data_IF_414173015531
#
_entry.id   IF_414173015531
#
_cell.length_a   1.000
_cell.length_b   1.000
_cell.length_c   1.000
_cell.angle_alpha   90.00
_cell.angle_beta   90.00
_cell.angle_gamma   90.00
#
_symmetry.space_group_name_H-M   'P 1'
#
loop_
_entity.id
_entity.type
_entity.pdbx_description
1 polymer ?
#
# COMPACT_ATOMS: atom_id res chain seq x y z
N UNK A 1 22.05 31.85 51.02
CA UNK A 1 20.81 32.27 50.74
C UNK A 1 20.45 30.46 49.61
N UNK A 2 19.81 29.70 50.26
CA UNK A 2 19.38 28.37 49.18
C UNK A 2 18.16 28.61 48.68
N UNK A 3 17.83 29.29 47.25
CA UNK A 3 16.27 29.16 46.74
C UNK A 3 16.18 27.87 46.74
N UNK A 4 15.31 27.38 47.23
CA UNK A 4 14.81 26.20 47.00
C UNK A 4 13.75 26.22 45.92
N UNK A 5 13.84 25.32 44.79
CA UNK A 5 13.06 25.09 43.67
C UNK A 5 11.74 24.81 43.53
N UNK A 6 10.64 25.95 42.69
CA UNK A 6 9.38 26.12 43.45
C UNK A 6 8.41 25.11 42.58
N UNK A 7 9.39 24.81 41.11
CA UNK A 7 8.93 23.73 40.43
C UNK A 7 10.04 22.89 40.32
N UNK A 8 8.56 21.67 40.14
CA UNK A 8 8.93 20.20 40.01
C UNK A 8 9.91 19.98 38.66
N UNK A 9 11.01 19.22 38.41
CA UNK A 9 11.95 19.65 37.34
C UNK A 9 11.85 17.73 37.01
N UNK A 10 10.75 18.83 35.40
CA UNK A 10 10.35 17.50 34.59
C UNK A 10 10.93 17.03 33.55
N UNK A 11 12.55 17.98 33.15
CA UNK A 11 13.71 17.69 32.70
C UNK A 11 14.10 16.34 33.20
N UNK A 12 14.46 16.65 34.91
CA UNK A 12 15.36 15.22 35.53
C UNK A 12 14.15 14.04 35.08
N UNK A 13 12.90 13.87 35.17
CA UNK A 13 12.22 12.92 35.52
C UNK A 13 12.24 12.31 33.72
N UNK A 14 12.46 12.87 32.47
CA UNK A 14 12.17 13.11 31.10
C UNK A 14 13.61 12.31 30.95
N UNK A 15 15.05 12.95 31.44
CA UNK A 15 16.35 12.42 31.07
C UNK A 15 16.17 10.62 32.14
N UNK A 16 15.82 10.66 33.17
CA UNK A 16 15.55 9.01 33.57
C UNK A 16 14.73 7.91 33.19
N UNK A 17 13.34 8.39 32.87
CA UNK A 17 12.59 7.90 31.76
C UNK A 17 12.46 7.40 30.04
N UNK A 18 14.13 8.37 29.70
CA UNK A 18 14.08 7.77 28.15
C UNK A 18 14.99 6.12 28.50
N UNK A 19 14.46 5.77 27.51
CA UNK A 19 14.34 4.23 27.61
C UNK A 19 15.75 4.33 26.95
N UNK A 20 17.24 3.27 27.56
CA UNK A 20 18.28 2.55 26.62
C UNK A 20 18.09 2.38 25.44
N UNK A 21 18.40 3.30 24.25
CA UNK A 21 17.99 2.46 22.86
C UNK A 21 19.23 1.92 22.90
N UNK A 22 19.17 0.28 22.55
CA UNK A 22 19.75 -0.32 22.61
C UNK A 22 20.37 -0.61 21.29
N UNK A 23 20.47 0.61 19.97
CA UNK A 23 20.45 0.61 18.89
C UNK A 23 19.66 -0.05 17.74
N UNK A 24 18.88 -0.73 18.28
CA UNK A 24 17.81 -1.96 17.32
C UNK A 24 16.81 -0.74 17.08
N UNK A 25 16.29 0.46 17.29
CA UNK A 25 15.30 1.14 16.93
C UNK A 25 16.13 2.09 16.20
N UNK A 26 17.34 2.67 16.22
CA UNK A 26 18.53 3.43 15.75
C UNK A 26 18.62 3.40 14.54
N UNK A 27 18.68 1.71 14.32
CA UNK A 27 18.86 0.77 13.20
C UNK A 27 18.03 0.74 11.86
N UNK A 28 16.64 0.84 12.61
CA UNK A 28 15.57 0.75 11.57
C UNK A 28 15.16 2.31 11.54
N UNK A 29 14.95 3.17 12.09
CA UNK A 29 14.59 4.81 11.47
C UNK A 29 16.46 5.13 10.76
N UNK A 30 17.39 4.37 10.69
CA UNK A 30 18.08 5.15 9.48
C UNK A 30 18.14 4.44 8.44
N UNK A 31 18.28 5.23 7.26
CA UNK A 31 18.02 4.92 5.83
C UNK A 31 19.22 4.49 5.42
N UNK A 32 18.77 3.48 4.98
CA UNK A 32 20.12 2.21 4.53
C UNK A 32 20.17 1.88 2.96
N UNK A 33 20.31 3.19 2.54
CA UNK A 33 19.79 3.31 0.94
C UNK A 33 20.77 2.46 0.35
N UNK A 34 22.21 3.03 0.58
CA UNK A 34 23.18 1.72 -0.06
C UNK A 34 23.14 0.49 0.15
N UNK A 35 22.82 -0.02 0.89
CA UNK A 35 22.49 -1.70 1.04
C UNK A 35 21.50 -1.98 0.11
N UNK A 36 20.11 -1.38 0.58
CA UNK A 36 19.01 -1.25 -0.18
C UNK A 36 19.24 -1.54 -1.76
N UNK A 37 20.19 -0.46 -2.08
CA UNK A 37 20.33 -0.37 -3.71
C UNK A 37 21.54 -1.85 -4.27
N UNK A 38 22.45 -2.05 -3.10
CA UNK A 38 23.07 -3.28 -3.89
C UNK A 38 22.26 -4.51 -3.58
N UNK A 39 21.41 -4.67 -2.69
CA UNK A 39 20.71 -5.91 -2.71
C UNK A 39 20.04 -5.70 -3.89
N UNK A 40 18.82 -4.48 -4.37
CA UNK A 40 18.15 -4.35 -5.85
C UNK A 40 18.82 -4.92 -7.16
N UNK A 41 20.16 -4.60 -7.05
CA UNK A 41 21.36 -4.42 -8.03
C UNK A 41 21.83 -6.37 -8.13
N UNK A 42 21.76 -7.04 -7.26
CA UNK A 42 22.08 -8.18 -6.84
C UNK A 42 20.71 -9.16 -7.52
N UNK A 43 20.15 -8.86 -7.03
CA UNK A 43 18.52 -9.71 -7.40
C UNK A 43 18.55 -9.27 -8.80
N UNK A 44 18.46 -8.26 -9.44
CA UNK A 44 18.29 -7.83 -11.20
C UNK A 44 18.96 -8.79 -11.81
N UNK A 45 20.39 -8.88 -11.36
CA UNK A 45 21.73 -9.26 -11.88
C UNK A 45 21.55 -11.39 -12.07
N UNK A 46 20.96 -11.25 -10.73
CA UNK A 46 20.58 -12.76 -10.75
C UNK A 46 19.22 -13.55 -11.45
N UNK A 47 18.40 -12.70 -11.58
CA UNK A 47 17.03 -12.40 -12.65
C UNK A 47 17.72 -12.47 -13.83
N UNK A 48 18.81 -11.64 -14.15
CA UNK A 48 18.99 -11.43 -15.44
C UNK A 48 19.83 -12.59 -16.19
N UNK A 49 20.32 -13.26 -15.49
CA UNK A 49 22.02 -14.02 -15.78
C UNK A 49 21.63 -15.83 -15.50
N UNK A 50 21.39 -15.92 -13.98
CA UNK A 50 20.76 -17.29 -13.58
C UNK A 50 19.32 -17.86 -13.72
N UNK A 51 18.63 -17.06 -14.07
CA UNK A 51 17.12 -16.97 -14.66
C UNK A 51 16.75 -17.67 -16.15
N UNK A 52 16.48 -18.81 -16.46
CA UNK A 52 16.69 -19.45 -17.72
C UNK A 52 15.05 -18.54 -18.07
N UNK A 53 15.04 -17.97 -19.70
CA UNK A 53 13.96 -17.83 -20.16
C UNK A 53 12.70 -18.40 -20.06
N UNK A 54 11.20 -18.69 -20.13
CA UNK A 54 10.67 -19.86 -20.27
C UNK A 54 9.97 -19.50 -21.64
N UNK A 55 9.72 -20.85 -22.71
CA UNK A 55 9.05 -20.78 -23.67
C UNK A 55 7.72 -19.70 -23.84
N UNK A 56 7.24 -19.84 -22.50
CA UNK A 56 6.27 -18.98 -22.82
C UNK A 56 6.37 -17.25 -22.80
N UNK A 57 6.51 -16.36 -23.82
CA UNK A 57 6.26 -15.15 -23.96
C UNK A 57 5.63 -14.37 -23.08
N UNK A 58 4.45 -14.49 -22.82
CA UNK A 58 3.51 -14.01 -22.01
C UNK A 58 4.18 -13.96 -20.30
N UNK A 59 4.88 -14.91 -19.59
CA UNK A 59 5.27 -15.28 -18.37
C UNK A 59 6.74 -14.38 -18.46
N UNK A 60 7.05 -14.31 -19.48
CA UNK A 60 8.51 -13.25 -19.30
C UNK A 60 8.11 -12.01 -19.44
N UNK A 61 7.42 -11.74 -19.83
CA UNK A 61 6.99 -10.14 -19.94
C UNK A 61 6.49 -9.63 -18.78
N UNK A 62 4.95 -11.16 -18.29
CA UNK A 62 5.14 -10.01 -16.31
C UNK A 62 5.73 -10.10 -15.88
N UNK A 63 7.07 -11.17 -15.95
CA UNK A 63 8.27 -11.31 -14.56
C UNK A 63 9.09 -9.91 -15.07
N UNK A 64 9.17 -9.16 -16.34
CA UNK A 64 10.10 -8.64 -16.28
C UNK A 64 9.24 -7.06 -16.14
N UNK A 65 8.04 -7.16 -16.66
CA UNK A 65 7.67 -5.74 -15.92
C UNK A 65 7.36 -5.95 -14.31
N UNK A 66 7.40 -6.92 -13.69
CA UNK A 66 7.26 -7.10 -11.86
C UNK A 66 8.65 -6.35 -11.43
N UNK A 67 9.82 -7.00 -12.34
CA UNK A 67 11.34 -6.66 -11.99
C UNK A 67 11.60 -5.43 -12.11
N UNK A 68 10.92 -4.64 -13.53
CA UNK A 68 11.23 -3.17 -13.09
C UNK A 68 10.30 -2.34 -12.44
N UNK A 69 8.59 -3.18 -11.75
CA UNK A 69 8.30 -2.11 -11.45
C UNK A 69 8.69 -2.44 -9.69
N UNK A 70 9.39 -3.39 -9.50
CA UNK A 70 10.18 -3.64 -7.77
C UNK A 70 11.31 -2.92 -8.03
N UNK A 71 12.15 -2.50 -9.06
CA UNK A 71 13.49 -1.96 -8.87
C UNK A 71 13.06 -0.51 -8.75
N UNK A 72 11.82 0.04 -9.88
CA UNK A 72 11.33 1.07 -9.51
C UNK A 72 11.16 1.45 -8.11
N UNK A 73 10.26 0.67 -7.48
CA UNK A 73 9.93 1.05 -5.82
C UNK A 73 10.58 0.57 -5.14
N UNK A 74 11.66 0.24 -5.32
CA UNK A 74 13.14 0.29 -4.06
C UNK A 74 13.79 1.65 -4.24
N UNK A 75 14.36 1.87 -5.79
CA UNK A 75 15.14 3.16 -5.67
C UNK A 75 14.57 4.49 -5.58
N UNK A 76 12.75 4.23 -5.82
CA UNK A 76 12.25 5.67 -5.45
C UNK A 76 11.76 5.91 -4.30
N UNK A 77 12.01 4.30 -2.97
CA UNK A 77 12.13 4.85 -1.54
C UNK A 77 13.29 4.87 -0.94
N UNK A 78 14.34 5.29 -1.86
CA UNK A 78 15.59 5.44 -1.00
C UNK A 78 15.93 6.92 -1.86
N UNK A 79 15.50 6.87 -2.82
CA UNK A 79 16.17 8.55 -3.79
C UNK A 79 14.84 9.59 -3.39
N UNK A 80 13.44 9.45 -2.83
CA UNK A 80 12.74 10.27 -2.69
C UNK A 80 12.81 10.95 -1.62
N UNK A 81 12.69 12.03 -1.36
CA UNK A 81 12.57 13.05 -0.20
C UNK A 81 11.40 12.75 0.69
N UNK A 82 12.02 13.10 2.38
CA UNK A 82 10.67 12.93 2.82
C UNK A 82 9.49 14.12 2.69
N UNK A 83 7.83 13.22 2.54
CA UNK A 83 7.34 14.13 2.53
C UNK A 83 6.43 14.99 4.01
N UNK A 84 6.01 15.59 4.11
CA UNK A 84 4.77 16.17 5.30
C UNK A 84 4.54 15.47 5.96
N UNK A 85 4.54 13.84 6.09
CA UNK A 85 3.91 12.70 6.43
C UNK A 85 4.94 11.85 7.44
N UNK A 86 5.15 11.98 8.86
CA UNK A 86 6.46 11.62 9.22
C UNK A 86 6.12 10.34 10.17
N UNK A 87 5.19 10.00 10.15
CA UNK A 87 4.40 8.69 10.99
C UNK A 87 3.43 7.78 10.52
N UNK A 88 3.43 6.34 10.25
CA UNK A 88 4.42 5.70 11.32
C UNK A 88 6.38 5.58 10.93
N UNK A 89 6.45 5.36 9.94
CA UNK A 89 7.79 5.47 9.19
C UNK A 89 7.92 6.43 8.15
N UNK A 90 8.83 7.13 7.54
CA UNK A 90 9.07 7.74 6.71
C UNK A 90 9.00 7.10 5.04
N UNK A 91 9.75 5.89 5.30
CA UNK A 91 10.26 4.57 4.30
C UNK A 91 8.07 4.27 3.12
N UNK A 92 6.99 3.91 4.30
CA UNK A 92 6.20 3.73 4.22
C UNK A 92 5.59 4.89 2.68
N UNK A 93 5.57 5.72 3.48
CA UNK A 93 5.34 7.13 2.62
C UNK A 93 5.93 7.09 1.22
N UNK A 94 7.31 7.49 1.66
CA UNK A 94 8.11 7.20 0.20
C UNK A 94 7.37 6.02 -0.46
N UNK A 95 6.96 4.76 -0.04
CA UNK A 95 6.51 3.52 -0.91
C UNK A 95 5.54 3.61 -1.49
N UNK A 96 4.26 4.25 -0.63
CA UNK A 96 3.13 5.07 -1.58
C UNK A 96 2.87 6.17 -2.25
N UNK A 97 3.95 7.23 -2.35
CA UNK A 97 4.25 7.98 -3.37
C UNK A 97 4.93 7.34 -4.58
N UNK A 98 5.72 5.90 -4.60
CA UNK A 98 5.70 5.23 -5.60
C UNK A 98 5.06 4.59 -5.99
N UNK A 99 4.05 3.89 -5.37
CA UNK A 99 2.97 3.54 -5.52
C UNK A 99 1.90 3.91 -6.77
N UNK A 100 1.88 5.02 -6.15
CA UNK A 100 0.74 6.03 -6.83
C UNK A 100 1.62 6.73 -8.32
N UNK A 101 2.77 7.12 -8.39
CA UNK A 101 3.37 6.95 -9.30
C UNK A 101 3.24 5.61 -10.49
N UNK A 102 3.36 4.90 -10.11
CA UNK A 102 3.54 3.50 -10.90
C UNK A 102 2.19 3.41 -11.33
N UNK A 103 0.55 3.83 -10.38
CA UNK A 103 -0.68 3.79 -10.56
C UNK A 103 -0.89 4.39 -11.93
N UNK A 104 -0.07 5.84 -11.83
CA UNK A 104 -0.48 6.82 -12.50
C UNK A 104 -0.25 7.15 -13.68
N UNK A 105 1.01 6.15 -13.76
CA UNK A 105 1.78 5.94 -15.65
C UNK A 105 0.33 4.81 -15.94
N UNK A 106 0.12 3.72 -15.29
CA UNK A 106 -0.94 2.54 -15.92
C UNK A 106 -1.61 3.43 -15.93
N UNK A 107 -2.62 4.47 -15.28
CA UNK A 107 -4.06 4.78 -15.91
C UNK A 107 -3.73 5.77 -16.74
N UNK A 108 -2.69 5.87 -17.45
CA UNK A 108 -2.36 7.01 -18.51
C UNK A 108 -2.14 6.31 -19.68
N UNK A 109 -1.90 5.07 -19.42
CA UNK A 109 -1.50 3.71 -20.54
C UNK A 109 -2.94 3.73 -20.90
N UNK A 110 -3.68 2.93 -19.99
CA UNK A 110 -5.25 2.69 -20.41
C UNK A 110 -6.06 3.74 -20.76
N UNK A 111 -5.94 4.65 -20.58
CA UNK A 111 -6.11 6.20 -21.00
C UNK A 111 -6.52 6.19 -22.66
N UNK A 112 -5.57 5.87 -23.38
CA UNK A 112 -5.18 5.52 -24.65
C UNK A 112 -5.43 4.31 -25.06
N UNK A 113 -5.92 3.35 -24.35
CA UNK A 113 -6.32 2.30 -25.11
C UNK A 113 -7.94 2.29 -25.44
N UNK A 114 -8.47 1.60 -26.46
CA UNK A 114 -9.56 1.33 -27.29
C UNK A 114 -10.40 0.66 -25.63
N UNK A 115 -11.74 0.73 -25.34
CA UNK A 115 -12.59 0.12 -24.48
C UNK A 115 -12.30 -1.50 -24.44
N UNK A 116 -12.24 -2.24 -25.46
CA UNK A 116 -12.34 -3.70 -25.65
C UNK A 116 -10.94 -4.11 -25.58
N UNK A 117 -9.46 -3.45 -26.04
CA UNK A 117 -8.37 -3.41 -25.55
C UNK A 117 -8.12 -3.70 -24.30
N UNK A 118 -8.88 -2.52 -23.43
CA UNK A 118 -8.61 -2.42 -22.11
C UNK A 118 -9.18 -3.28 -21.35
N UNK A 119 -10.14 -4.22 -21.81
CA UNK A 119 -10.78 -5.28 -20.85
C UNK A 119 -9.57 -6.67 -21.27
N UNK A 120 -9.65 -6.44 -22.22
CA UNK A 120 -8.73 -7.99 -22.58
C UNK A 120 -7.19 -7.57 -22.01
N UNK A 121 -6.96 -6.59 -22.05
CA UNK A 121 -5.65 -5.74 -20.86
C UNK A 121 -5.67 -6.55 -19.43
N UNK A 122 -6.69 -6.27 -18.75
CA UNK A 122 -7.38 -6.29 -17.41
C UNK A 122 -7.40 -7.73 -16.76
N UNK A 123 -8.09 -8.70 -18.21
CA UNK A 123 -8.73 -9.85 -17.79
C UNK A 123 -6.81 -10.53 -17.98
N UNK A 124 -5.74 -10.15 -17.98
CA UNK A 124 -4.55 -10.41 -17.57
C UNK A 124 -4.15 -10.55 -16.12
N UNK A 125 -5.00 -9.50 -15.41
CA UNK A 125 -4.48 -9.30 -13.89
C UNK A 125 -5.48 -9.87 -13.42
N UNK A 126 -7.05 -10.01 -13.64
CA UNK A 126 -8.01 -10.64 -12.96
C UNK A 126 -8.54 -11.42 -13.90
N UNK A 127 -8.58 -12.70 -14.04
CA UNK A 127 -9.41 -13.99 -15.09
C UNK A 127 -10.87 -13.48 -14.88
N UNK A 128 -11.96 -13.43 -14.26
CA UNK A 128 -12.68 -13.21 -14.02
C UNK A 128 -13.77 -11.49 -14.60
N UNK A 129 -12.17 -11.10 -15.42
CA UNK A 129 -13.05 -9.84 -15.62
C UNK A 129 -13.24 -9.94 -17.50
N UNK A 130 -14.39 -8.88 -18.20
CA UNK A 130 -14.56 -9.49 -19.45
C UNK A 130 -16.40 -10.10 -20.05
N UNK A 131 -16.38 -10.50 -18.65
CA UNK A 131 -18.42 -10.81 -18.96
C UNK A 131 -18.91 -9.55 -18.36
N UNK A 132 -20.14 -9.70 -19.36
CA UNK A 132 -21.12 -8.05 -18.60
C UNK A 132 -21.18 -8.41 -17.33
N UNK A 133 -20.66 -7.41 -16.43
CA UNK A 133 -21.17 -7.10 -15.48
C UNK A 133 -22.87 -7.78 -14.87
N UNK A 134 -23.01 -7.90 -13.94
CA UNK A 134 -24.59 -7.97 -13.48
C UNK A 134 -25.15 -6.82 -12.46
N UNK A 135 -25.78 -6.09 -13.20
CA UNK A 135 -26.24 -4.91 -12.97
C UNK A 135 -26.64 -5.02 -11.20
N UNK A 136 -25.45 -4.33 -10.80
CA UNK A 136 -25.91 -4.03 -9.13
C UNK A 136 -26.95 -3.25 -8.73
N UNK A 137 -28.37 -3.85 -8.23
CA UNK A 137 -29.35 -3.45 -8.02
C UNK A 137 -29.17 -2.37 -6.70
N UNK A 138 -28.20 -1.33 -6.01
CA UNK A 138 -28.28 -1.17 -4.81
C UNK A 138 -29.32 -0.26 -3.96
N UNK A 139 -30.84 -0.09 -5.12
CA UNK A 139 -32.21 0.29 -4.59
C UNK A 139 -33.22 -0.69 -4.37
N UNK A 140 -32.77 -1.77 -4.38
CA UNK A 140 -33.95 -2.98 -4.43
C UNK A 140 -34.09 -3.51 -2.45
N UNK A 141 -34.67 -4.36 -2.48
CA UNK A 141 -34.98 -4.25 -1.07
C UNK A 141 -33.72 -4.01 0.38
N UNK A 142 -34.12 -3.16 1.06
CA UNK A 142 -33.30 -2.59 2.33
C UNK A 142 -33.03 -3.82 2.87
N UNK A 143 -33.85 -5.03 3.67
CA UNK A 143 -33.80 -5.71 4.42
C UNK A 143 -32.76 -6.62 4.97
N UNK A 144 -32.06 -5.79 6.51
CA UNK A 144 -31.07 -6.78 7.04
C UNK A 144 -31.14 -8.11 6.92
N UNK A 145 -32.29 -8.22 7.57
CA UNK A 145 -32.48 -9.99 8.16
C UNK A 145 -34.06 -9.98 7.22
N UNK A 146 -33.70 -11.33 6.22
CA UNK A 146 -35.06 -11.94 5.83
C UNK A 146 -35.04 -13.51 6.35
N UNK A 147 -36.39 -13.31 7.26
CA UNK A 147 -37.25 -14.63 7.55
C UNK A 147 -37.63 -15.47 6.77
N UNK A 148 -37.89 -14.84 5.68
CA UNK A 148 -38.29 -16.32 4.34
C UNK A 148 -37.38 -17.09 3.67
N UNK A 149 -35.75 -16.79 4.13
CA UNK A 149 -34.83 -17.49 3.62
C UNK A 149 -33.77 -18.11 5.08
N UNK A 150 -33.94 -18.74 5.57
CA UNK A 150 -33.54 -19.07 6.84
C UNK A 150 -32.19 -19.45 6.36
N UNK A 151 -31.52 -20.76 5.22
CA UNK A 151 -30.39 -20.50 5.35
C UNK A 151 -29.14 -19.11 4.99
N UNK A 152 -29.28 -18.44 4.29
CA UNK A 152 -28.89 -17.20 4.21
C UNK A 152 -29.63 -15.62 4.37
N UNK A 153 -29.95 -15.62 5.60
CA UNK A 153 -31.26 -14.27 6.01
C UNK A 153 -30.33 -13.05 5.88
N UNK A 154 -29.11 -12.90 6.03
CA UNK A 154 -28.98 -11.77 5.93
C UNK A 154 -28.10 -11.20 4.01
N UNK A 155 -29.01 -12.13 3.05
CA UNK A 155 -28.50 -12.31 1.34
C UNK A 155 -28.26 -10.87 0.89
N UNK A 156 -29.58 -10.22 1.39
CA UNK A 156 -29.39 -8.77 1.16
C UNK A 156 -28.42 -7.50 1.70
N UNK A 157 -28.06 -7.92 2.66
CA UNK A 157 -27.58 -7.03 3.45
C UNK A 157 -25.62 -7.30 2.78
N UNK A 158 -25.44 -8.57 2.79
CA UNK A 158 -24.10 -8.84 2.35
C UNK A 158 -24.12 -8.83 0.76
N UNK A 159 -25.05 -8.67 -0.15
CA UNK A 159 -24.85 -8.32 -1.59
C UNK A 159 -24.96 -6.71 -1.26
N UNK A 160 -25.14 -5.51 -0.67
CA UNK A 160 -24.69 -4.21 -0.46
C UNK A 160 -23.15 -4.27 0.17
N UNK A 161 -22.77 -4.61 0.92
CA UNK A 161 -21.73 -4.81 1.31
C UNK A 161 -20.51 -5.63 0.19
N UNK A 162 -20.39 -4.26 -0.70
CA UNK A 162 -19.02 -4.48 -1.71
C UNK A 162 -18.05 -4.11 -1.19
N UNK A 163 -16.76 -3.66 -2.24
CA UNK A 163 -15.82 -3.73 -1.94
C UNK A 163 -15.31 -1.40 -1.94
N UNK A 164 -16.05 -1.39 -2.67
CA UNK A 164 -16.85 0.31 -2.13
C UNK A 164 -16.44 0.67 -0.86
N UNK A 165 -17.62 0.04 -0.20
CA UNK A 165 -17.86 0.62 1.28
C UNK A 165 -16.93 0.03 2.02
N UNK A 166 -16.12 -1.32 1.90
CA UNK A 166 -15.14 -1.09 2.70
C UNK A 166 -13.41 -0.62 2.67
N UNK A 167 -13.56 -0.18 1.45
CA UNK A 167 -12.77 1.00 0.50
C UNK A 167 -12.73 2.04 1.73
N UNK A 168 -14.15 2.41 0.93
CA UNK A 168 -14.33 3.83 1.60
C UNK A 168 -13.98 3.70 3.66
N UNK A 169 -14.51 2.68 4.14
CA UNK A 169 -14.68 2.60 5.33
C UNK A 169 -12.73 2.99 5.96
N UNK A 170 -12.37 2.29 5.16
CA UNK A 170 -11.05 2.14 5.53
C UNK A 170 -10.23 3.18 5.10
N UNK A 171 -10.69 4.13 4.31
CA UNK A 171 -10.38 5.75 3.76
C UNK A 171 -10.31 6.11 4.50
N UNK A 172 -11.38 6.42 5.15
CA UNK A 172 -12.36 7.41 6.23
C UNK A 172 -11.56 7.05 7.92
N UNK A 173 -11.33 5.81 7.87
CA UNK A 173 -10.11 5.39 9.24
C UNK A 173 -8.69 5.58 8.89
N UNK A 174 -8.03 5.82 7.84
CA UNK A 174 -6.28 6.09 7.29
C UNK A 174 -6.76 7.50 7.69
N UNK A 175 -7.72 8.33 7.18
CA UNK A 175 -7.64 9.68 7.27
C UNK A 175 -7.65 10.29 8.33
N UNK A 176 -8.54 9.26 9.01
CA UNK A 176 -8.58 9.96 10.96
C UNK A 176 -7.17 9.55 11.27
N UNK A 177 -6.33 8.36 11.22
CA UNK A 177 -5.18 8.46 11.56
C UNK A 177 -3.88 9.44 11.37
N UNK A 178 -4.08 9.85 9.74
CA UNK A 178 -3.31 10.71 9.34
C UNK A 178 -3.32 12.44 9.98
N UNK A 179 -4.58 12.75 10.44
CA UNK A 179 -5.13 14.05 10.87
C UNK A 179 -4.93 13.90 11.97
N UNK A 180 -4.61 12.93 12.98
CA UNK A 180 -5.10 13.03 14.35
C UNK A 180 -3.18 13.28 15.01
N UNK A 181 -2.67 14.55 15.01
CA UNK A 181 -2.58 14.94 15.97
C UNK A 181 -2.42 14.70 17.16
N UNK A 182 -1.44 14.53 17.92
CA UNK A 182 -0.97 14.24 19.57
C UNK A 182 -0.07 15.01 19.86
#
# INVERSE_FOLDING_TARGET
STTTPTAYDWESDKRRSKPFDDGTMSFFWRAHTITCLVIAMSYLFYVAILEQPSEDSSYNTKRGLLACAGFFLVFGMTQTPDGVFVRPHPALWRLVLCFSVLYEIILIYILFQTVDDARQLLQNIDPTLGVPLPDKDYGGSCRIYDWEHPEDPFHYFKDKMDFFVLSHFFGWWLKTLIVRDY
#
